data_IF_861553628872
#
_entry.id   IF_861553628872
#
_cell.length_a   1.000
_cell.length_b   1.000
_cell.length_c   1.000
_cell.angle_alpha   90.00
_cell.angle_beta   90.00
_cell.angle_gamma   90.00
#
_symmetry.space_group_name_H-M   'P 1'
#
loop_
_entity.id
_entity.type
_entity.pdbx_description
1 polymer ?
#
# COMPACT_ATOMS: atom_id res chain seq x y z
N UNK A 1 -14.08 -8.51 3.32
CA UNK A 1 -14.41 -9.40 3.74
C UNK A 1 -13.66 -10.10 5.23
N UNK A 2 -12.51 -9.97 5.59
CA UNK A 2 -11.60 -10.37 6.43
C UNK A 2 -11.54 -9.83 7.57
N UNK A 3 -12.15 -8.14 7.57
CA UNK A 3 -11.69 -7.41 8.35
C UNK A 3 -13.19 -7.04 8.94
N UNK A 4 -14.50 -7.37 8.44
CA UNK A 4 -15.77 -7.72 9.29
C UNK A 4 -16.13 -8.85 9.97
N UNK A 5 -15.30 -10.13 9.41
CA UNK A 5 -15.21 -11.07 10.09
C UNK A 5 -14.48 -11.47 11.59
N UNK A 6 -13.44 -11.01 11.65
CA UNK A 6 -12.41 -10.61 12.96
C UNK A 6 -13.65 -9.72 13.49
N UNK A 7 -14.20 -8.84 13.38
CA UNK A 7 -15.37 -7.80 14.07
C UNK A 7 -16.27 -8.54 14.72
N UNK A 8 -16.89 -9.87 13.64
CA UNK A 8 -18.25 -10.36 14.46
C UNK A 8 -17.66 -11.49 14.85
N UNK A 9 -16.33 -12.16 15.18
CA UNK A 9 -15.92 -13.16 15.74
C UNK A 9 -16.06 -13.03 17.30
N UNK A 10 -14.95 -11.61 17.43
CA UNK A 10 -15.04 -11.09 18.73
C UNK A 10 -16.44 -10.60 19.42
N UNK A 11 -17.56 -10.38 18.59
CA UNK A 11 -18.76 -9.64 19.34
C UNK A 11 -19.33 -11.48 19.76
N UNK A 12 -18.95 -12.14 18.69
CA UNK A 12 -20.05 -13.37 18.92
C UNK A 12 -19.66 -14.17 19.77
N UNK A 13 -17.75 -13.81 20.49
CA UNK A 13 -17.41 -14.54 21.65
C UNK A 13 -17.85 -14.41 22.73
N UNK A 14 -18.60 -12.61 23.35
CA UNK A 14 -18.54 -11.99 24.29
C UNK A 14 -19.78 -12.43 24.19
N UNK A 15 -20.84 -11.81 22.96
CA UNK A 15 -22.18 -11.67 22.98
C UNK A 15 -23.14 -12.51 21.99
N UNK A 16 -22.79 -14.11 21.95
CA UNK A 16 -23.11 -14.50 20.43
C UNK A 16 -24.81 -15.34 21.34
N UNK A 17 -25.30 -15.35 22.33
CA UNK A 17 -26.41 -15.99 23.32
C UNK A 17 -27.18 -14.53 23.53
N UNK A 18 -26.81 -13.28 23.45
CA UNK A 18 -27.65 -11.62 23.82
C UNK A 18 -28.38 -11.72 22.72
N UNK A 19 -29.38 -11.59 23.32
CA UNK A 19 -30.81 -11.29 22.50
C UNK A 19 -30.05 -9.92 21.73
N UNK A 20 -30.64 -9.53 20.34
CA UNK A 20 -29.61 -8.26 19.82
C UNK A 20 -30.30 -7.18 20.01
N UNK A 21 -31.65 -7.27 20.42
CA UNK A 21 -32.01 -5.58 21.46
C UNK A 21 -31.67 -5.73 22.68
N UNK A 22 -31.04 -6.68 23.16
CA UNK A 22 -30.22 -6.49 24.68
C UNK A 22 -28.74 -5.99 24.47
N UNK A 23 -28.18 -6.13 23.33
CA UNK A 23 -27.25 -5.37 22.57
C UNK A 23 -26.74 -3.97 23.18
N UNK A 24 -26.35 -3.11 23.97
CA UNK A 24 -26.43 -1.98 24.27
C UNK A 24 -25.40 -1.08 24.29
N UNK A 25 -24.99 0.27 24.50
CA UNK A 25 -24.01 1.11 24.75
C UNK A 25 -22.72 0.67 25.57
N UNK A 26 -23.67 -0.20 27.10
CA UNK A 26 -22.75 -0.72 27.60
C UNK A 26 -21.90 -2.11 27.20
N UNK A 27 -22.29 -2.84 26.44
CA UNK A 27 -22.08 -4.15 25.61
C UNK A 27 -20.65 -3.52 24.31
N UNK A 28 -20.98 -2.36 24.03
CA UNK A 28 -20.01 -2.02 22.63
C UNK A 28 -19.21 -1.60 23.04
N UNK A 29 -18.97 -0.85 24.53
CA UNK A 29 -17.53 -0.54 25.36
C UNK A 29 -17.04 -1.39 26.37
N UNK A 30 -17.61 -2.39 26.75
CA UNK A 30 -17.01 -3.30 27.05
C UNK A 30 -16.22 -3.84 26.01
N UNK A 31 -16.68 -4.41 24.65
CA UNK A 31 -16.04 -4.84 23.63
C UNK A 31 -14.87 -4.18 23.20
N UNK A 32 -14.68 -2.82 23.15
CA UNK A 32 -14.16 -2.02 23.12
C UNK A 32 -12.81 -1.60 23.99
N UNK A 33 -13.05 -1.85 25.28
CA UNK A 33 -12.10 -2.27 26.31
C UNK A 33 -11.31 -3.60 25.98
N UNK A 34 -11.77 -4.73 25.75
CA UNK A 34 -11.32 -6.36 25.51
C UNK A 34 -10.65 -5.60 24.14
N UNK A 35 -10.42 -4.72 22.98
CA UNK A 35 -10.09 -4.84 22.19
C UNK A 35 -8.49 -3.84 22.59
N UNK A 36 -8.71 -2.20 23.53
CA UNK A 36 -7.57 -2.26 23.86
C UNK A 36 -6.48 -2.94 25.04
N UNK A 37 -7.17 -3.74 25.92
CA UNK A 37 -6.63 -4.84 26.40
C UNK A 37 -5.61 -5.13 25.61
N UNK A 38 -6.20 -5.74 24.45
CA UNK A 38 -5.25 -6.82 23.72
C UNK A 38 -4.28 -5.76 22.86
N UNK A 39 -3.93 -4.57 23.61
CA UNK A 39 -2.66 -3.42 22.77
C UNK A 39 -3.37 -3.30 21.24
N UNK A 40 -4.76 -3.23 20.71
CA UNK A 40 -4.94 -2.93 19.71
C UNK A 40 -4.60 -1.01 19.34
N UNK A 41 -4.19 -0.83 18.36
CA UNK A 41 -3.99 0.43 17.83
C UNK A 41 -5.45 1.17 18.02
N UNK A 42 -5.54 2.40 18.49
CA UNK A 42 -6.46 3.42 18.42
C UNK A 42 -7.35 3.30 16.87
N UNK A 43 -6.93 3.60 16.32
CA UNK A 43 -7.39 3.00 14.67
C UNK A 43 -8.00 2.11 14.29
N UNK A 44 -7.48 1.06 14.59
CA UNK A 44 -7.96 -0.46 14.84
C UNK A 44 -9.31 -0.60 15.39
N UNK A 45 -9.11 -0.09 17.12
CA UNK A 45 -10.04 -0.32 17.87
C UNK A 45 -11.27 0.51 16.92
N UNK A 46 -11.35 1.43 16.62
CA UNK A 46 -12.53 2.50 16.33
C UNK A 46 -12.93 1.57 14.95
N UNK A 47 -11.91 1.49 13.99
CA UNK A 47 -12.22 0.41 12.76
C UNK A 47 -13.20 -0.62 12.68
N UNK A 48 -13.09 -1.69 14.04
CA UNK A 48 -14.00 -2.75 14.63
C UNK A 48 -15.09 -2.45 15.01
N UNK A 49 -14.94 -1.44 16.12
CA UNK A 49 -16.64 -0.97 16.59
C UNK A 49 -17.43 -0.49 15.25
N UNK A 50 -16.55 0.64 14.27
CA UNK A 50 -16.97 0.90 13.23
C UNK A 50 -17.79 -0.22 12.35
N UNK A 51 -17.54 -1.83 11.94
CA UNK A 51 -17.90 -2.47 11.71
C UNK A 51 -19.23 -3.17 12.39
N UNK A 52 -19.08 -3.31 13.65
CA UNK A 52 -20.05 -3.49 14.19
C UNK A 52 -21.37 -2.95 14.38
N UNK A 53 -21.26 -1.62 14.79
CA UNK A 53 -22.30 -0.78 14.32
C UNK A 53 -22.64 -0.67 12.40
N UNK A 54 -21.91 -1.04 11.27
CA UNK A 54 -22.38 -1.40 10.13
C UNK A 54 -23.04 -2.73 10.16
N UNK A 55 -23.18 -3.80 11.36
CA UNK A 55 -24.04 -4.69 10.68
C UNK A 55 -25.09 -4.67 11.75
N UNK A 56 -25.00 -3.74 12.58
CA UNK A 56 -26.28 -3.12 13.27
C UNK A 56 -27.53 -2.22 12.28
N UNK A 57 -26.51 -1.24 11.85
CA UNK A 57 -27.41 -0.41 10.76
C UNK A 57 -27.96 -1.54 9.51
N UNK A 58 -27.53 -2.55 8.80
CA UNK A 58 -27.69 -3.76 7.90
C UNK A 58 -29.04 -4.34 8.85
N UNK A 59 -28.53 -4.67 9.75
CA UNK A 59 -30.00 -5.55 10.86
C UNK A 59 -31.28 -4.57 10.65
N UNK A 60 -30.98 -2.98 10.77
CA UNK A 60 -32.33 -2.07 11.44
C UNK A 60 -32.79 -2.41 9.07
N UNK A 61 -31.78 -1.92 8.45
CA UNK A 61 -32.56 -2.00 7.25
C UNK A 61 -33.41 -3.67 6.91
N UNK A 62 -32.67 -4.27 7.33
CA UNK A 62 -33.56 -5.97 7.48
C UNK A 62 -34.87 -6.08 8.13
N UNK A 63 -34.87 -4.88 9.20
CA UNK A 63 -35.95 -5.47 10.14
C UNK A 63 -36.06 -5.77 11.02
N UNK A 64 -34.37 -6.14 11.57
CA UNK A 64 -33.98 -7.27 12.71
C UNK A 64 -33.79 -6.97 13.71
N UNK A 65 -33.48 -5.55 13.56
CA UNK A 65 -32.76 -4.54 14.81
C UNK A 65 -33.58 -3.38 14.80
N UNK A 66 -34.24 -2.67 15.76
CA UNK A 66 -34.65 -2.18 16.60
C UNK A 66 -33.99 -0.81 16.08
N UNK A 67 -34.25 0.52 15.23
CA UNK A 67 -34.16 1.41 15.45
C UNK A 67 -33.42 2.07 16.42
N UNK A 68 -33.84 1.74 17.08
CA UNK A 68 -32.87 2.65 18.71
C UNK A 68 -31.87 2.17 19.44
N UNK A 69 -32.24 0.71 19.18
CA UNK A 69 -30.82 -0.05 19.40
C UNK A 69 -29.64 0.51 18.78
N UNK A 70 -29.59 0.58 17.53
CA UNK A 70 -28.68 1.47 16.38
C UNK A 70 -28.39 3.42 17.34
N UNK A 71 -29.52 3.76 17.56
CA UNK A 71 -29.46 4.96 17.67
C UNK A 71 -28.72 5.15 19.33
N UNK A 72 -28.70 3.94 20.16
CA UNK A 72 -28.07 3.80 21.29
C UNK A 72 -26.90 3.61 20.97
N UNK A 73 -26.40 2.59 20.16
CA UNK A 73 -24.71 1.91 19.87
C UNK A 73 -24.48 3.32 19.37
N UNK A 74 -25.18 4.12 18.42
CA UNK A 74 -24.08 5.56 17.65
C UNK A 74 -23.90 6.21 18.60
N UNK A 75 -24.56 6.49 20.04
CA UNK A 75 -24.46 7.02 20.98
C UNK A 75 -22.69 7.22 21.27
N UNK A 76 -22.15 5.79 21.56
CA UNK A 76 -20.93 5.95 22.12
C UNK A 76 -20.11 6.58 21.10
N UNK A 77 -18.65 7.39 21.74
CA UNK A 77 -18.26 8.04 20.79
C UNK A 77 -16.98 7.27 20.17
N UNK A 78 -16.12 7.60 19.45
CA UNK A 78 -15.00 6.67 18.99
C UNK A 78 -14.04 7.64 19.68
N UNK A 79 -13.09 6.79 19.93
CA UNK A 79 -11.58 6.68 20.87
C UNK A 79 -10.76 7.93 19.82
N UNK A 80 -10.68 9.20 20.87
CA UNK A 80 -10.02 10.47 20.20
C UNK A 80 -8.33 10.17 20.73
N UNK A 81 -7.46 10.90 20.00
CA UNK A 81 -5.76 10.59 19.86
C UNK A 81 -5.61 11.56 21.24
N UNK A 82 -4.52 10.57 22.47
CA UNK A 82 -4.48 11.17 23.62
C UNK A 82 -5.27 11.39 24.24
N UNK A 83 -6.44 10.69 24.32
CA UNK A 83 -7.58 10.80 25.23
C UNK A 83 -8.39 8.96 25.88
N UNK A 84 -7.09 8.16 25.64
CA UNK A 84 -8.00 6.90 26.25
C UNK A 84 -6.09 6.04 25.63
N UNK A 85 -6.83 4.76 26.52
CA UNK A 85 -5.67 4.02 26.99
C UNK A 85 -5.23 3.20 25.55
N UNK A 86 -5.69 3.35 24.47
CA UNK A 86 -5.42 2.31 23.13
C UNK A 86 -4.20 2.93 22.69
N UNK A 87 -3.60 2.10 22.23
CA UNK A 87 -2.31 2.48 21.36
C UNK A 87 -2.08 3.26 20.08
N UNK A 88 -1.24 4.03 20.48
CA UNK A 88 -1.42 5.33 19.15
C UNK A 88 0.05 4.73 18.56
N UNK A 89 -0.50 4.69 17.14
CA UNK A 89 0.43 4.27 15.73
C UNK A 89 1.39 5.58 15.60
N UNK A 90 3.07 5.80 15.32
CA UNK A 90 3.22 6.34 14.91
C UNK A 90 3.04 6.54 13.53
N UNK A 91 3.48 8.12 12.57
CA UNK A 91 3.02 8.49 11.41
C UNK A 91 3.93 7.66 10.52
N UNK A 92 3.47 7.22 9.66
CA UNK A 92 4.50 6.82 8.40
C UNK A 92 5.25 7.70 8.04
N UNK A 93 6.43 7.78 8.06
CA UNK A 93 7.35 9.21 7.45
C UNK A 93 7.79 8.54 6.29
N UNK A 94 7.62 9.30 5.41
CA UNK A 94 8.60 8.92 3.63
C UNK A 94 9.98 8.19 4.18
N UNK A 95 10.53 7.32 3.26
CA UNK A 95 11.96 6.65 3.26
C UNK A 95 12.68 8.02 2.91
N UNK A 96 13.82 7.60 3.70
CA UNK A 96 14.96 8.48 2.87
C UNK A 96 15.40 7.72 1.75
N UNK A 97 16.12 8.74 0.91
CA UNK A 97 16.77 8.17 0.14
C UNK A 97 18.23 7.36 0.29
N UNK A 98 18.98 7.81 1.41
CA UNK A 98 19.69 7.04 1.97
C UNK A 98 19.73 5.67 2.09
N UNK A 99 18.55 5.02 2.76
CA UNK A 99 17.80 4.04 2.93
C UNK A 99 17.24 3.13 1.83
N UNK A 100 17.07 4.02 0.53
CA UNK A 100 16.62 2.71 -0.64
C UNK A 100 17.81 3.05 -1.76
N UNK A 101 18.82 3.71 -1.12
CA UNK A 101 20.26 3.55 -1.93
C UNK A 101 20.98 2.30 -1.41
N UNK A 102 20.88 2.33 -0.17
CA UNK A 102 21.12 1.07 0.79
C UNK A 102 20.99 -0.11 -0.07
N UNK A 103 19.47 -0.65 0.08
CA UNK A 103 19.60 -1.49 -0.70
C UNK A 103 19.58 -2.01 -1.62
N UNK A 104 19.94 -0.97 -2.99
CA UNK A 104 20.14 -1.33 -4.22
C UNK A 104 21.07 -2.77 -4.37
N UNK A 105 22.33 -3.09 -3.34
CA UNK A 105 23.03 -3.70 -4.02
C UNK A 105 22.38 -5.42 -3.52
N UNK A 106 21.20 -5.60 -2.67
CA UNK A 106 20.41 -6.43 -2.00
C UNK A 106 19.05 -6.66 -2.60
N UNK A 107 18.78 -6.37 -3.66
CA UNK A 107 17.81 -6.60 -4.44
C UNK A 107 18.01 -6.82 -6.22
N UNK A 108 16.69 -7.49 -6.76
CA UNK A 108 16.93 -7.98 -8.32
C UNK A 108 16.74 -6.60 -8.95
N UNK A 109 17.38 -6.73 -9.93
CA UNK A 109 17.03 -5.18 -11.29
C UNK A 109 15.86 -4.95 -11.39
N UNK A 110 15.08 -5.95 -11.37
CA UNK A 110 13.16 -6.09 -11.10
C UNK A 110 12.72 -4.99 -10.15
N UNK A 111 13.04 -5.35 -9.31
CA UNK A 111 12.46 -4.62 -8.00
C UNK A 111 13.16 -3.58 -7.99
N UNK A 112 14.50 -3.18 -8.15
CA UNK A 112 15.23 -1.53 -8.16
C UNK A 112 14.45 -1.02 -9.16
N UNK A 113 13.83 -1.50 -10.39
CA UNK A 113 13.70 -0.61 -11.08
C UNK A 113 11.67 -0.24 -10.43
N UNK A 114 11.18 -1.61 -10.06
CA UNK A 114 9.77 -1.14 -9.65
C UNK A 114 9.88 -0.16 -8.46
N UNK A 115 10.91 0.22 -7.85
CA UNK A 115 11.40 0.93 -6.24
C UNK A 115 11.28 2.66 -7.08
N UNK A 116 12.34 2.41 -8.01
CA UNK A 116 12.41 3.77 -9.05
C UNK A 116 11.52 4.35 -9.75
N UNK A 117 10.51 3.58 -10.46
CA UNK A 117 9.03 4.23 -10.65
C UNK A 117 8.46 4.64 -9.96
N UNK A 118 7.94 3.58 -8.79
CA UNK A 118 7.60 4.12 -7.48
C UNK A 118 8.07 5.65 -7.31
N UNK A 119 9.26 6.01 -6.92
CA UNK A 119 9.80 7.11 -6.13
C UNK A 119 9.60 7.86 -7.32
N UNK A 120 9.27 7.71 -8.44
CA UNK A 120 9.65 9.16 -9.87
C UNK A 120 8.01 9.72 -9.65
N UNK A 121 6.94 8.37 -9.93
CA UNK A 121 5.83 8.40 -10.44
C UNK A 121 4.67 8.75 -9.31
N UNK A 122 4.96 8.43 -7.36
CA UNK A 122 4.39 8.49 -6.63
C UNK A 122 3.37 7.34 -6.74
N UNK A 123 3.13 6.31 -7.77
CA UNK A 123 1.83 5.63 -7.86
C UNK A 123 1.83 4.33 -6.63
N UNK A 124 0.91 3.92 -6.85
CA UNK A 124 0.44 2.90 -5.84
C UNK A 124 1.42 1.46 -5.94
N UNK A 125 1.61 0.98 -4.86
CA UNK A 125 2.61 -0.45 -4.74
C UNK A 125 1.95 -1.40 -6.03
N UNK A 126 0.14 -1.42 -5.84
CA UNK A 126 -0.31 -2.10 -6.59
C UNK A 126 -0.46 -1.66 -7.98
N UNK A 127 -0.52 -0.41 -8.58
CA UNK A 127 -0.09 -0.37 -9.37
C UNK A 127 1.01 -0.56 -10.34
N UNK A 128 2.16 -0.42 -9.47
CA UNK A 128 3.48 -0.83 -10.02
C UNK A 128 3.24 -2.20 -10.34
N UNK A 129 2.64 -2.86 -9.37
CA UNK A 129 3.22 -4.45 -9.57
C UNK A 129 2.04 -5.21 -10.53
N UNK A 130 0.86 -3.91 -11.24
CA UNK A 130 0.09 -4.41 -12.53
C UNK A 130 0.71 -3.87 -13.78
N UNK A 131 1.90 -3.11 -13.58
CA UNK A 131 2.24 -2.99 -15.05
C UNK A 131 2.15 -3.80 -16.35
N UNK A 132 1.19 -3.38 -17.57
CA UNK A 132 1.38 -4.10 -18.67
C UNK A 132 2.26 -2.91 -20.06
N UNK A 133 2.35 -3.30 -21.03
CA UNK A 133 3.11 -2.72 -21.81
C UNK A 133 1.84 -2.16 -22.84
N UNK A 134 0.69 -2.82 -22.65
CA UNK A 134 -0.73 -2.45 -23.42
C UNK A 134 -1.29 -0.84 -22.66
N UNK A 135 -1.28 -1.30 -21.42
CA UNK A 135 -1.82 -0.11 -20.77
C UNK A 135 -0.70 1.55 -20.18
N UNK A 136 0.35 1.58 -21.16
CA UNK A 136 1.03 2.56 -21.17
C UNK A 136 0.79 3.30 -22.96
N UNK A 137 0.33 4.27 -23.20
CA UNK A 137 -0.11 5.49 -24.03
C UNK A 137 1.36 5.87 -24.02
N UNK A 138 1.96 6.16 -25.16
CA UNK A 138 3.14 6.63 -25.42
C UNK A 138 3.46 7.79 -26.85
N UNK A 139 2.28 8.09 -27.13
CA UNK A 139 2.09 9.00 -28.13
C UNK A 139 2.66 10.42 -27.94
N UNK A 140 2.37 10.53 -26.34
CA UNK A 140 2.61 12.15 -25.99
C UNK A 140 4.30 11.93 -25.39
N UNK A 141 5.10 13.62 -25.35
CA UNK A 141 6.27 13.16 -25.07
C UNK A 141 6.27 12.70 -22.98
N UNK A 142 5.54 12.93 -22.55
CA UNK A 142 5.27 12.40 -21.12
C UNK A 142 3.95 11.52 -21.12
N UNK A 143 4.64 9.79 -21.06
CA UNK A 143 3.74 8.80 -21.48
C UNK A 143 2.04 8.72 -20.11
N UNK A 144 1.57 8.08 -20.28
CA UNK A 144 0.35 7.48 -19.40
C UNK A 144 0.15 6.63 -19.31
N UNK A 145 -0.36 6.19 -17.50
CA UNK A 145 -0.60 4.75 -17.53
C UNK A 145 -1.84 5.25 -17.01
N UNK A 146 -2.92 4.15 -17.73
CA UNK A 146 -4.17 4.24 -17.03
C UNK A 146 -4.73 2.23 -16.41
N UNK A 147 -4.37 2.39 -14.87
CA UNK A 147 -4.61 1.37 -14.69
C UNK A 147 -5.68 0.50 -14.64
N UNK A 148 -5.67 -0.67 -14.90
CA UNK A 148 -7.09 -1.63 -15.69
C UNK A 148 -8.30 -1.43 -14.24
N UNK A 149 -7.76 -1.38 -12.93
CA UNK A 149 -8.56 -1.58 -12.07
C UNK A 149 -7.70 -0.45 -10.77
N UNK A 150 -8.83 0.26 -10.02
CA UNK A 150 -7.85 1.12 -9.23
C UNK A 150 -8.78 1.10 -7.92
N UNK A 151 -8.44 1.39 -6.72
CA UNK A 151 -9.23 1.48 -5.69
C UNK A 151 -10.23 2.60 -5.54
N UNK A 152 -10.64 3.64 -6.92
CA UNK A 152 -11.24 4.52 -7.09
C UNK A 152 -12.42 4.10 -7.91
N UNK A 153 -12.13 3.27 -8.77
CA UNK A 153 -13.52 2.79 -9.70
C UNK A 153 -14.74 3.33 -9.38
N UNK A 154 -15.44 2.70 -8.18
CA UNK A 154 -16.61 3.06 -7.83
C UNK A 154 -17.23 4.53 -7.37
N UNK A 155 -16.11 5.50 -7.91
CA UNK A 155 -16.63 6.78 -7.88
C UNK A 155 -16.50 7.54 -9.23
N UNK A 156 -16.46 6.54 -10.19
CA UNK A 156 -16.11 6.83 -11.64
C UNK A 156 -15.15 8.50 -11.73
N UNK A 157 -14.11 7.99 -11.19
CA UNK A 157 -12.82 8.75 -11.20
C UNK A 157 -11.93 8.01 -12.26
N UNK A 158 -10.79 8.50 -13.11
CA UNK A 158 -10.07 8.13 -13.87
C UNK A 158 -8.98 8.19 -12.89
N UNK A 159 -7.94 7.07 -13.12
CA UNK A 159 -6.69 7.38 -12.57
C UNK A 159 -5.35 6.88 -13.36
N UNK A 160 -4.81 8.28 -13.94
CA UNK A 160 -3.91 8.58 -14.73
C UNK A 160 -2.76 8.34 -14.02
N UNK A 161 -1.29 7.86 -14.20
CA UNK A 161 0.00 7.95 -13.53
C UNK A 161 0.96 8.44 -14.91
N UNK A 162 1.39 9.95 -14.67
CA UNK A 162 2.32 9.88 -15.96
C UNK A 162 3.83 9.48 -15.64
N UNK A 163 4.43 9.29 -16.68
CA UNK A 163 5.86 9.30 -17.34
C UNK A 163 6.50 10.22 -17.59
N UNK A 164 7.29 10.51 -16.58
CA UNK A 164 7.93 12.13 -17.08
C UNK A 164 9.78 10.81 -17.58
N UNK A 165 10.76 11.92 -18.01
CA UNK A 165 11.61 11.31 -19.18
C UNK A 165 12.42 9.84 -18.35
N UNK A 166 12.84 10.65 -16.75
CA UNK A 166 13.33 9.77 -16.21
C UNK A 166 12.92 8.59 -15.85
N UNK A 167 11.51 8.55 -15.74
CA UNK A 167 10.72 6.92 -15.34
C UNK A 167 10.57 6.12 -16.95
N UNK A 168 10.66 7.21 -17.98
CA UNK A 168 10.57 6.42 -19.15
C UNK A 168 11.79 5.63 -19.22
N UNK A 169 13.05 6.24 -19.18
CA UNK A 169 14.42 5.58 -19.58
C UNK A 169 14.30 4.46 -18.33
N UNK A 170 14.14 4.07 -17.16
CA UNK A 170 14.05 3.07 -16.49
C UNK A 170 12.89 2.15 -17.03
N UNK A 171 11.46 2.55 -17.76
CA UNK A 171 10.95 1.76 -18.20
C UNK A 171 11.12 0.69 -19.44
N UNK A 172 11.49 1.54 -20.32
CA UNK A 172 12.59 1.24 -21.67
C UNK A 172 13.07 -0.02 -21.39
N UNK A 173 14.02 -0.31 -20.53
CA UNK A 173 14.38 -1.94 -20.25
C UNK A 173 13.78 -2.93 -20.16
N UNK A 174 12.70 -2.19 -19.83
CA UNK A 174 11.46 -3.48 -19.49
C UNK A 174 10.20 -3.57 -20.12
N UNK A 175 9.98 -2.48 -21.38
CA UNK A 175 8.74 -2.85 -22.18
C UNK A 175 8.50 -4.51 -22.93
N UNK A 176 7.61 -4.70 -22.96
CA UNK A 176 7.44 -6.24 -24.17
C UNK A 176 6.73 -5.75 -25.07
N UNK A 177 6.98 -5.73 -26.10
CA UNK A 177 6.54 -4.91 -27.58
C UNK A 177 6.30 -6.66 -28.13
N UNK A 178 6.78 -7.96 -27.82
CA UNK A 178 5.97 -9.14 -28.36
C UNK A 178 4.91 -10.00 -27.65
N UNK A 179 5.08 -9.41 -26.31
CA UNK A 179 3.70 -9.64 -25.20
C UNK A 179 3.09 -8.85 -25.06
N UNK A 180 2.32 -7.27 -25.01
CA UNK A 180 2.29 -6.54 -24.61
C UNK A 180 1.48 -6.76 -23.14
N UNK A 181 0.63 -7.68 -22.89
CA UNK A 181 -0.11 -8.01 -22.06
C UNK A 181 0.21 -8.57 -21.26
N UNK A 182 1.83 -8.96 -21.40
CA UNK A 182 2.32 -9.92 -20.09
C UNK A 182 3.01 -8.83 -18.94
N UNK A 183 2.76 -8.91 -17.57
CA UNK A 183 3.28 -7.87 -16.92
C UNK A 183 4.65 -7.91 -16.91
N UNK A 184 5.43 -6.31 -16.76
CA UNK A 184 6.45 -5.87 -17.03
C UNK A 184 7.54 -6.51 -15.97
N UNK A 185 6.61 -6.79 -14.40
CA UNK A 185 7.74 -6.91 -13.14
C UNK A 185 7.00 -8.57 -13.21
N UNK A 186 7.99 -9.65 -13.34
CA UNK A 186 7.32 -10.92 -12.52
C UNK A 186 8.24 -11.39 -12.01
N UNK A 187 7.80 -12.21 -10.83
CA UNK A 187 8.99 -12.96 -10.28
C UNK A 187 9.43 -14.13 -10.88
N UNK A 188 8.88 -14.97 -12.48
CA UNK A 188 9.49 -15.91 -13.01
C UNK A 188 10.39 -15.48 -13.63
N UNK A 189 10.55 -13.75 -14.04
CA UNK A 189 11.38 -12.90 -15.20
C UNK A 189 12.87 -12.93 -14.16
N UNK A 190 12.57 -12.34 -12.45
CA UNK A 190 13.36 -12.70 -12.01
C UNK A 190 14.63 -13.10 -11.22
N UNK A 191 13.98 -14.67 -11.45
CA UNK A 191 14.45 -16.08 -11.16
C UNK A 191 14.98 -16.62 -12.77
N UNK A 192 14.47 -16.59 -13.71
CA UNK A 192 15.23 -16.33 -14.79
C UNK A 192 16.40 -15.85 -14.95
N UNK A 193 16.61 -14.68 -14.91
CA UNK A 193 17.72 -13.29 -15.08
C UNK A 193 18.76 -13.85 -13.34
N UNK A 194 18.27 -14.47 -12.03
CA UNK A 194 19.45 -14.98 -11.00
C UNK A 194 20.05 -15.53 -11.58
N UNK A 195 19.12 -16.91 -12.09
CA UNK A 195 19.61 -18.20 -12.75
C UNK A 195 20.57 -18.02 -13.89
N UNK A 196 20.65 -17.25 -14.89
CA UNK A 196 21.44 -17.05 -15.98
C UNK A 196 22.68 -16.14 -14.96
N UNK A 197 22.83 -15.12 -14.69
CA UNK A 197 23.65 -14.20 -13.55
C UNK A 197 24.65 -15.84 -12.84
N UNK A 198 24.05 -16.41 -11.93
CA UNK A 198 24.53 -17.66 -11.34
C UNK A 198 25.15 -18.66 -12.73
N UNK A 199 24.69 -18.93 -13.76
CA UNK A 199 25.40 -19.67 -14.47
C UNK A 199 26.29 -19.05 -15.56
N UNK A 200 26.20 -17.50 -15.73
CA UNK A 200 27.50 -16.85 -16.13
C UNK A 200 28.84 -16.75 -15.32
N UNK A 201 28.25 -16.58 -13.85
CA UNK A 201 29.84 -16.62 -12.87
C UNK A 201 30.10 -17.95 -12.68
N UNK A 202 29.39 -19.14 -12.85
CA UNK A 202 30.01 -20.35 -12.62
C UNK A 202 31.21 -20.59 -13.34
N UNK A 203 32.80 -21.02 -13.03
CA UNK A 203 33.67 -20.73 -13.00
C UNK A 203 33.84 -22.57 -13.87
N UNK A 204 32.80 -23.72 -13.22
CA UNK A 204 33.05 -25.08 -13.86
C UNK A 204 32.42 -25.64 -14.94
N UNK A 205 32.51 -26.18 -15.78
CA UNK A 205 32.02 -27.15 -16.27
C UNK A 205 30.71 -27.84 -15.85
N UNK A 206 29.45 -27.47 -16.90
CA UNK A 206 27.98 -28.27 -16.38
C UNK A 206 28.01 -29.45 -16.96
N UNK A 207 27.71 -30.62 -16.31
CA UNK A 207 27.58 -32.13 -16.47
C UNK A 207 26.39 -31.95 -17.41
N UNK A 208 26.15 -32.87 -18.49
CA UNK A 208 24.67 -32.70 -19.42
C UNK A 208 23.98 -33.02 -18.62
N UNK A 209 24.12 -34.10 -17.74
CA UNK A 209 23.11 -34.66 -16.99
C UNK A 209 22.45 -33.52 -15.77
N UNK A 210 23.01 -32.83 -15.80
CA UNK A 210 23.08 -31.73 -14.77
C UNK A 210 22.52 -30.31 -14.98
N UNK A 211 22.47 -29.94 -17.04
CA UNK A 211 21.99 -29.03 -17.42
C UNK A 211 21.09 -28.12 -17.49
N UNK A 212 19.43 -29.37 -16.87
CA UNK A 212 18.25 -28.96 -16.25
C UNK A 212 18.16 -29.51 -15.35
N UNK A 213 18.66 -29.23 -13.91
CA UNK A 213 17.98 -29.27 -12.49
C UNK A 213 16.50 -29.10 -12.49
N UNK A 214 15.29 -28.99 -13.16
CA UNK A 214 14.41 -28.34 -12.84
C UNK A 214 12.82 -29.66 -12.66
N UNK A 215 12.72 -29.38 -11.21
CA UNK A 215 11.42 -30.43 -11.09
C UNK A 215 10.43 -30.43 -12.35
N UNK A 216 10.18 -31.93 -12.53
CA UNK A 216 8.98 -31.94 -12.84
C UNK A 216 7.40 -31.46 -12.83
N UNK A 217 7.22 -31.84 -11.29
CA UNK A 217 6.25 -31.17 -10.39
C UNK A 217 6.56 -30.55 -9.17
N UNK A 218 6.74 -29.14 -9.10
CA UNK A 218 7.57 -27.85 -8.62
C UNK A 218 6.71 -27.55 -7.38
N UNK A 219 6.84 -27.82 -6.43
CA UNK A 219 5.79 -27.39 -5.23
C UNK A 219 5.20 -25.97 -4.57
N UNK A 220 6.08 -25.09 -5.89
CA UNK A 220 6.02 -23.55 -5.97
C UNK A 220 6.75 -23.11 -7.31
N UNK A 221 5.57 -22.52 -8.08
CA UNK A 221 5.94 -21.76 -9.31
C UNK A 221 6.09 -20.35 -9.47
N UNK A 222 7.44 -19.62 -9.64
CA UNK A 222 7.20 -18.29 -9.18
C UNK A 222 5.52 -17.96 -9.89
N UNK A 223 4.75 -16.94 -9.81
CA UNK A 223 4.31 -15.95 -10.50
C UNK A 223 4.45 -15.50 -11.79
N UNK A 224 3.52 -14.99 -12.07
CA UNK A 224 3.63 -14.24 -13.68
C UNK A 224 3.94 -12.63 -13.06
N UNK A 225 3.29 -11.94 -11.58
CA UNK A 225 3.69 -10.82 -11.63
C UNK A 225 3.30 -10.69 -10.30
N UNK A 226 4.33 -9.71 -9.37
CA UNK A 226 4.44 -9.20 -8.27
C UNK A 226 2.95 -8.91 -7.34
N UNK A 227 2.65 -9.36 -5.78
CA UNK A 227 1.62 -8.75 -5.18
C UNK A 227 2.64 -7.73 -4.85
N UNK A 228 1.19 -6.79 -3.84
CA UNK A 228 1.90 -5.88 -2.79
C UNK A 228 2.95 -6.83 -1.53
N UNK A 229 2.51 -7.76 -1.38
CA UNK A 229 2.80 -8.49 -0.51
C UNK A 229 4.25 -9.34 -0.30
N UNK A 230 4.73 -9.62 -2.18
CA UNK A 230 5.90 -10.06 -2.38
C UNK A 230 6.61 -8.94 -2.64
N UNK A 231 6.23 -7.91 -3.12
CA UNK A 231 7.26 -6.52 -3.34
C UNK A 231 7.80 -6.01 -2.18
N UNK A 232 6.59 -6.09 -0.80
CA UNK A 232 6.98 -5.16 0.41
C UNK A 232 7.69 -6.66 1.09
N UNK A 233 7.68 -7.57 0.78
CA UNK A 233 8.94 -8.78 1.29
C UNK A 233 10.44 -8.68 0.54
N UNK A 234 10.17 -8.44 -0.79
CA UNK A 234 12.05 -8.59 -1.06
C UNK A 234 12.34 -7.38 -0.50
N UNK A 235 11.50 -5.97 -0.54
CA UNK A 235 12.22 -4.67 0.09
C UNK A 235 12.91 -5.51 1.54
N UNK A 236 11.90 -5.75 2.15
CA UNK A 236 11.83 -6.10 3.82
C UNK A 236 13.19 -7.04 4.10
N UNK A 237 13.49 -7.58 3.41
CA UNK A 237 14.63 -9.06 3.04
C UNK A 237 15.99 -8.26 2.78
N UNK A 238 15.53 -7.17 2.27
CA UNK A 238 16.99 -6.11 1.77
C UNK A 238 16.93 -5.06 2.78
N UNK A 239 16.37 -4.64 2.87
CA UNK A 239 16.39 -3.81 4.56
C UNK A 239 17.46 -4.36 5.71
N UNK A 240 17.19 -5.99 5.74
CA UNK A 240 17.60 -6.71 6.92
C UNK A 240 19.27 -7.07 6.44
N UNK A 241 19.36 -7.38 5.10
CA UNK A 241 20.88 -7.62 4.29
C UNK A 241 21.46 -6.25 4.25
N UNK A 242 21.22 -4.99 4.73
CA UNK A 242 21.97 -3.68 4.32
C UNK A 242 21.75 -3.37 5.84
N UNK A 243 21.15 -4.08 6.92
CA UNK A 243 21.71 -3.36 8.21
C UNK A 243 20.57 -2.18 8.74
N UNK A 244 19.54 -2.03 7.86
CA UNK A 244 18.79 -0.83 8.47
C UNK A 244 17.72 -1.35 8.48
N UNK A 245 16.55 -0.18 9.20
CA UNK A 245 14.83 -0.50 9.71
C UNK A 245 14.34 -0.49 8.23
N UNK A 246 13.21 -1.44 8.68
CA UNK A 246 12.45 -2.30 7.29
C UNK A 246 11.46 -0.89 6.95
N UNK A 247 11.27 -0.59 5.38
CA UNK A 247 10.17 0.54 5.36
C UNK A 247 9.71 -0.43 4.02
N UNK A 248 9.02 -0.04 3.68
CA UNK A 248 7.46 -0.79 2.67
C UNK A 248 7.06 0.29 1.60
N UNK A 249 6.45 -0.48 0.61
CA UNK A 249 6.78 -0.04 -0.47
C UNK A 249 5.70 1.36 -0.79
N UNK A 250 4.75 1.74 -0.01
CA UNK A 250 4.04 2.62 0.34
C UNK A 250 4.77 4.27 0.81
N UNK A 251 5.83 3.75 1.40
CA UNK A 251 6.42 5.00 1.96
C UNK A 251 7.38 5.66 0.52
N UNK A 252 7.36 4.92 -0.43
CA UNK A 252 8.22 5.63 -1.62
C UNK A 252 7.23 6.93 -1.94
N UNK A 253 5.59 6.43 -2.20
CA UNK A 253 4.57 7.04 -2.19
C UNK A 253 4.45 8.49 -1.33
N UNK A 254 5.16 8.23 -0.59
CA UNK A 254 4.87 9.11 0.56
C UNK A 254 6.29 10.02 0.32
N UNK A 255 7.46 9.55 -0.29
CA UNK A 255 9.12 10.29 -0.30
C UNK A 255 8.12 11.25 -1.91
N UNK A 256 7.47 10.68 -3.07
CA UNK A 256 7.29 11.08 -4.08
C UNK A 256 6.65 12.16 -3.62
N UNK A 257 5.13 12.49 -2.91
CA UNK A 257 4.42 13.48 -2.27
C UNK A 257 4.80 14.21 -1.48
N UNK A 258 5.60 13.84 -0.93
CA UNK A 258 6.62 15.21 -0.40
C UNK A 258 7.34 16.06 -1.24
N UNK A 259 8.27 15.22 -2.53
CA UNK A 259 8.98 15.95 -3.08
C UNK A 259 8.11 16.84 -4.03
N UNK A 260 6.86 16.28 -4.52
CA UNK A 260 6.00 17.17 -5.67
C UNK A 260 5.78 18.14 -4.61
N UNK A 261 5.08 18.06 -3.60
CA UNK A 261 4.67 19.19 -2.55
C UNK A 261 5.84 19.91 -2.54
N UNK A 262 7.07 19.94 -1.84
CA UNK A 262 8.20 20.98 -2.12
C UNK A 262 8.40 21.84 -3.24
N UNK A 263 8.25 21.11 -4.50
CA UNK A 263 8.87 21.59 -5.38
C UNK A 263 7.55 22.54 -6.95
N UNK A 264 6.60 21.70 -6.70
CA UNK A 264 5.15 22.13 -7.35
C UNK A 264 4.46 22.58 -6.11
N UNK A 265 4.17 22.46 -5.40
CA UNK A 265 2.93 22.30 -4.49
C UNK A 265 1.64 21.56 -4.30
N UNK A 266 0.95 21.87 -3.29
CA UNK A 266 -0.41 21.03 -2.78
C UNK A 266 -0.77 20.87 -4.12
N UNK A 267 -1.52 21.69 -4.86
CA UNK A 267 -2.52 21.11 -5.93
C UNK A 267 -1.62 20.30 -7.07
N UNK A 268 -0.46 20.54 -7.79
CA UNK A 268 -0.35 19.65 -8.88
C UNK A 268 0.05 18.13 -7.57
N UNK A 269 0.95 17.99 -6.25
CA UNK A 269 1.10 16.85 -5.81
C UNK A 269 -0.36 16.20 -5.75
N UNK A 270 -1.27 16.60 -5.57
CA UNK A 270 -2.57 16.49 -5.48
C UNK A 270 -3.24 15.80 -6.82
N UNK A 271 -3.30 16.32 -8.32
CA UNK A 271 -3.42 15.67 -9.14
C UNK A 271 -2.61 14.64 -9.70
N UNK A 272 -1.22 14.72 -9.35
CA UNK A 272 -0.31 13.72 -9.86
C UNK A 272 -0.46 12.09 -9.11
N UNK A 273 -0.31 12.68 -7.57
CA UNK A 273 -0.65 11.36 -6.95
C UNK A 273 -2.25 11.10 -7.14
N UNK A 274 -3.06 11.66 -7.55
CA UNK A 274 -4.58 11.39 -8.04
C UNK A 274 -5.49 11.36 -6.28
N UNK A 275 -5.41 12.12 -5.40
CA UNK A 275 -6.12 12.03 -3.98
C UNK A 275 -6.81 13.11 -4.53
N UNK A 276 -8.04 12.57 -3.86
CA UNK A 276 -9.52 12.77 -4.26
C UNK A 276 -10.19 14.20 -2.99
N UNK A 277 -9.09 14.04 -2.07
CA UNK A 277 -9.42 15.30 -0.95
C UNK A 277 -8.04 15.92 -0.94
N UNK A 278 -8.12 17.49 -0.37
CA UNK A 278 -6.83 17.79 0.12
C UNK A 278 -6.15 17.29 1.55
N UNK A 279 -7.05 16.92 2.30
CA UNK A 279 -6.79 16.26 3.74
C UNK A 279 -5.49 15.22 3.21
N UNK A 280 -6.05 14.45 2.47
CA UNK A 280 -5.06 13.11 2.35
C UNK A 280 -3.82 13.36 1.40
N UNK A 281 -3.13 15.00 0.81
CA UNK A 281 -1.98 15.50 0.41
C UNK A 281 -1.72 16.02 1.98
N UNK A 282 -2.22 16.82 2.37
CA UNK A 282 -1.76 17.42 3.84
C UNK A 282 -1.45 16.36 5.22
N UNK A 283 -1.74 14.99 5.29
CA UNK A 283 -1.19 13.68 5.63
C UNK A 283 0.33 13.84 5.58
N UNK A 284 0.74 14.15 3.97
CA UNK A 284 2.36 14.16 3.77
C UNK A 284 2.91 15.86 4.11
N UNK A 285 2.12 16.69 5.07
CA UNK A 285 2.24 18.12 5.13
C UNK A 285 3.35 18.12 6.79
N UNK A 286 4.10 17.53 6.75
CA UNK A 286 5.12 18.66 7.75
C UNK A 286 5.80 19.39 7.54
N UNK A 287 4.71 20.94 7.87
CA UNK A 287 4.78 22.15 7.62
C UNK A 287 6.19 22.22 7.35
N UNK A 288 6.09 22.92 6.31
CA UNK A 288 7.48 23.57 5.45
C UNK A 288 7.94 24.72 6.30
N UNK A 289 7.98 25.03 6.99
CA UNK A 289 8.66 25.50 8.15
C UNK A 289 9.45 26.65 8.32
N UNK A 290 10.50 26.22 6.69
CA UNK A 290 11.44 27.26 5.85
C UNK A 290 10.30 27.75 5.27
N UNK A 291 9.61 27.66 4.33
CA UNK A 291 8.30 28.32 3.47
C UNK A 291 7.92 29.10 4.11
N UNK A 292 7.05 28.91 5.22
CA UNK A 292 6.58 29.71 6.10
C UNK A 292 7.49 30.59 6.74
N UNK A 293 8.83 30.48 6.77
CA UNK A 293 9.57 31.98 7.11
C UNK A 293 10.45 32.06 6.24
N UNK A 294 10.38 31.75 5.25
CA UNK A 294 10.55 32.74 3.48
C UNK A 294 9.42 33.64 3.42
N UNK A 295 8.23 32.82 3.33
CA UNK A 295 6.91 33.75 3.32
C UNK A 295 6.90 35.21 4.40
N UNK A 296 7.18 34.87 5.63
CA UNK A 296 7.50 35.83 6.64
C UNK A 296 8.71 36.83 6.73
N UNK A 297 9.93 36.28 5.75
CA UNK A 297 10.90 37.18 5.22
C UNK A 297 10.34 38.13 4.37
N UNK A 298 9.26 37.60 3.39
CA UNK A 298 9.36 38.64 2.60
C UNK A 298 8.08 39.29 2.33
N UNK A 299 6.70 39.22 3.18
CA UNK A 299 5.50 39.91 3.71
C UNK A 299 6.01 41.23 4.97
N UNK A 300 7.10 40.81 5.04
CA UNK A 300 7.61 42.37 6.40
C UNK A 300 8.67 41.72 7.53
#
# INVERSE_FOLDING_TARGET
>A
MIGIQIALRDLRKFYGDTAIDDFGPNSLKTLREDFIQRNLARSTVNKQIGRILRMFRWGVSEMIVRPETLTALQSVPGLKAGRSKARETERIKPVAKEDVEAIRPFVSPIIMAMIDIQRLTGMRPGEVCNLRTIDIDRAEPVWAYKPPSHKLEHHDKDRVVYFGPQAQSVLESWLNTDSPEAFLFSPSAAERIRRQKMRAARKSKVQPSQVSRAKKDPQFQPGDRYTTTSYRRAIGKACLKAGIEKWHPNQLRHMAATNLRKDFGIEIARAVLGHTTVDMTEVYAEMDANKAREAMLKSG
#
